data_IF_766562434507
#
_entry.id   IF_766562434507
#
_cell.length_a   1.000
_cell.length_b   1.000
_cell.length_c   1.000
_cell.angle_alpha   90.00
_cell.angle_beta   90.00
_cell.angle_gamma   90.00
#
_symmetry.space_group_name_H-M   'P 1'
#
loop_
_entity.id
_entity.type
_entity.pdbx_description
1 polymer ?
#
# COMPACT_ATOMS: atom_id res chain seq x y z
N UNK A 1 -17.82 -9.84 24.60
CA UNK A 1 -16.37 -9.06 24.69
C UNK A 1 -16.81 -8.14 24.83
N UNK A 2 -16.42 -7.19 25.54
CA UNK A 2 -16.67 -5.59 26.19
C UNK A 2 -15.27 -4.77 25.29
N UNK A 3 -16.19 -4.03 24.08
CA UNK A 3 -15.47 -3.34 23.40
C UNK A 3 -14.32 -2.81 23.54
N UNK A 4 -14.30 -1.98 24.77
CA UNK A 4 -13.24 -1.39 25.95
C UNK A 4 -12.27 -2.42 25.83
N UNK A 5 -12.28 -3.70 26.16
CA UNK A 5 -11.22 -4.54 26.47
C UNK A 5 -10.38 -4.71 24.95
N UNK A 6 -11.15 -4.73 23.85
CA UNK A 6 -10.14 -4.87 22.90
C UNK A 6 -9.56 -3.81 22.29
N UNK A 7 -10.45 -2.49 22.50
CA UNK A 7 -9.90 -1.35 22.31
C UNK A 7 -8.05 -1.57 23.23
N UNK A 8 -8.24 -1.73 24.26
CA UNK A 8 -7.01 -1.53 25.69
C UNK A 8 -6.32 -2.47 25.28
N UNK A 9 -6.04 -4.01 24.95
CA UNK A 9 -5.44 -4.73 24.59
C UNK A 9 -4.86 -4.23 23.56
N UNK A 10 -5.74 -4.24 22.50
CA UNK A 10 -5.41 -3.96 20.70
C UNK A 10 -4.30 -2.24 20.87
N UNK A 11 -4.63 -1.41 21.92
CA UNK A 11 -3.41 -0.30 21.94
C UNK A 11 -1.81 -1.05 22.77
N UNK A 12 -2.46 -1.42 23.90
CA UNK A 12 -1.55 -2.34 24.37
C UNK A 12 -0.10 -2.89 23.50
N UNK A 13 -0.38 -3.87 22.36
CA UNK A 13 -0.20 -4.78 21.53
C UNK A 13 0.40 -3.95 20.55
N UNK A 14 -0.61 -2.95 19.82
CA UNK A 14 0.41 -2.29 19.37
C UNK A 14 1.51 -1.15 19.90
N UNK A 15 1.43 -0.62 20.99
CA UNK A 15 2.44 0.47 21.23
C UNK A 15 3.54 -0.41 21.83
N UNK A 16 3.19 -2.28 21.59
CA UNK A 16 4.46 -2.47 22.54
C UNK A 16 5.24 -3.53 21.47
N UNK A 17 4.66 -3.65 20.21
CA UNK A 17 5.18 -3.89 19.00
C UNK A 17 6.02 -2.42 18.62
N UNK A 18 5.47 -1.19 18.62
CA UNK A 18 6.00 -0.33 18.11
C UNK A 18 7.61 0.21 19.26
N UNK A 19 7.11 -0.29 20.39
CA UNK A 19 8.49 0.27 21.29
C UNK A 19 9.17 -0.61 21.46
N UNK A 20 9.38 -2.08 21.10
CA UNK A 20 10.03 -3.03 20.89
C UNK A 20 11.03 -2.61 19.99
N UNK A 21 10.65 -2.68 18.44
CA UNK A 21 11.34 -1.63 17.71
C UNK A 21 12.55 -0.49 18.02
N UNK A 22 11.84 0.72 18.36
CA UNK A 22 12.94 1.60 19.19
C UNK A 22 13.69 1.72 20.28
N UNK A 23 13.00 0.34 21.01
CA UNK A 23 14.09 -0.01 21.97
C UNK A 23 15.16 -1.09 21.69
N UNK A 24 14.71 -1.63 20.68
CA UNK A 24 15.89 -2.51 19.78
C UNK A 24 16.88 -1.38 18.99
N UNK A 25 16.40 -0.56 18.62
CA UNK A 25 17.17 0.26 17.55
C UNK A 25 18.09 1.37 18.37
N UNK A 26 18.00 1.34 20.05
CA UNK A 26 18.65 2.20 21.12
C UNK A 26 19.87 0.91 21.35
N UNK A 27 20.27 -0.25 21.46
CA UNK A 27 20.69 -1.43 22.19
C UNK A 27 22.00 -1.99 20.77
N UNK A 28 21.72 -2.28 19.93
CA UNK A 28 21.80 -3.20 19.20
C UNK A 28 22.47 -1.78 17.97
N UNK A 29 23.85 -1.56 17.43
CA UNK A 29 24.32 -2.09 15.87
C UNK A 29 23.73 -2.46 15.31
N UNK A 30 22.46 -2.07 14.62
CA UNK A 30 21.87 -2.77 13.42
C UNK A 30 22.67 -2.52 12.16
N UNK A 31 22.95 -3.28 11.45
CA UNK A 31 23.42 -3.79 10.29
C UNK A 31 23.43 -2.84 9.35
N UNK A 32 23.80 -1.90 8.32
CA UNK A 32 23.27 -1.30 7.58
C UNK A 32 22.57 -1.51 6.69
N UNK A 33 22.69 -2.97 5.97
CA UNK A 33 21.41 -3.63 5.17
C UNK A 33 19.86 -3.54 5.52
N UNK A 34 20.05 -3.58 6.93
CA UNK A 34 18.97 -3.91 8.09
C UNK A 34 18.25 -2.55 8.03
N UNK A 35 18.92 -1.46 8.00
CA UNK A 35 18.55 -0.16 8.59
C UNK A 35 17.87 0.51 6.50
N UNK A 36 18.35 -0.07 5.72
CA UNK A 36 18.21 0.50 4.18
C UNK A 36 16.99 -0.65 3.97
N UNK A 37 16.50 -1.64 4.54
CA UNK A 37 15.81 -2.30 4.13
C UNK A 37 14.36 -2.08 5.07
N UNK A 38 14.27 -1.55 5.96
CA UNK A 38 13.29 -0.63 6.97
C UNK A 38 13.01 0.59 6.45
N UNK A 39 14.11 1.32 5.57
CA UNK A 39 13.44 2.50 5.37
C UNK A 39 12.70 2.15 3.24
N UNK A 40 12.51 0.98 3.34
CA UNK A 40 11.85 0.57 2.00
C UNK A 40 10.57 -0.38 2.78
N UNK A 41 10.24 -0.44 3.75
CA UNK A 41 8.91 -0.89 4.57
C UNK A 41 7.60 -0.04 3.94
N UNK A 42 7.86 0.98 3.97
CA UNK A 42 6.61 1.61 3.82
C UNK A 42 6.27 2.17 2.35
N UNK A 43 7.21 2.24 1.67
CA UNK A 43 6.63 1.93 0.15
C UNK A 43 6.34 0.31 -0.37
N UNK A 44 6.94 -0.80 0.58
CA UNK A 44 6.66 -1.82 0.20
C UNK A 44 5.49 -2.31 0.19
N UNK A 45 5.00 -1.73 1.88
CA UNK A 45 3.59 -2.21 2.00
C UNK A 45 2.81 -1.98 1.33
N UNK A 46 2.78 -0.38 0.63
CA UNK A 46 1.96 0.12 -0.19
C UNK A 46 1.58 -0.54 -1.18
N UNK A 47 2.61 -0.90 -1.88
CA UNK A 47 2.74 -1.14 -3.30
C UNK A 47 2.21 -3.40 -3.15
N UNK A 48 2.30 -3.43 -1.67
CA UNK A 48 2.13 -5.27 -1.47
C UNK A 48 0.07 -5.10 -1.13
N UNK A 49 -0.40 -3.23 -1.29
CA UNK A 49 -1.53 -3.36 -0.53
C UNK A 49 -2.44 -2.89 -2.22
N UNK A 50 -1.69 -2.25 -2.61
CA UNK A 50 -2.26 -1.60 -3.84
C UNK A 50 -2.23 -2.99 -5.02
N UNK A 51 -1.22 -4.15 -4.99
CA UNK A 51 -1.22 -4.51 -6.49
C UNK A 51 -2.28 -5.91 -6.06
N UNK A 52 -2.57 -6.59 -5.18
CA UNK A 52 -3.53 -6.91 -4.88
C UNK A 52 -4.77 -6.75 -5.21
N UNK A 53 -5.19 -5.21 -5.14
CA UNK A 53 -6.51 -4.66 -5.52
C UNK A 53 -6.85 -4.30 -6.62
N UNK A 54 -5.96 -4.15 -7.13
CA UNK A 54 -5.93 -4.12 -9.13
C UNK A 54 -6.05 -5.60 -9.36
N UNK A 55 -5.50 -6.48 -9.18
CA UNK A 55 -5.92 -7.72 -9.80
C UNK A 55 -7.18 -8.58 -9.60
N UNK A 56 -7.38 -8.54 -8.28
CA UNK A 56 -8.24 -9.12 -7.81
C UNK A 56 -9.64 -8.76 -8.01
N UNK A 57 -10.99 -9.18 -8.93
CA UNK A 57 -12.26 -9.00 -8.79
C UNK A 57 -12.69 -10.14 -8.63
N UNK A 58 -13.85 -10.00 -7.67
CA UNK A 58 -15.04 -11.01 -7.51
C UNK A 58 -14.01 -12.26 -7.07
N UNK A 59 -13.15 -12.55 -6.46
CA UNK A 59 -12.31 -14.15 -5.86
C UNK A 59 -12.14 -15.01 -7.13
N UNK A 60 -11.78 -13.69 -8.34
CA UNK A 60 -10.81 -14.73 -9.68
C UNK A 60 -9.53 -13.41 -9.69
N UNK A 61 -8.83 -14.18 -10.37
CA UNK A 61 -7.49 -13.56 -10.73
C UNK A 61 -7.35 -12.73 -12.17
N UNK A 62 -8.26 -11.74 -12.11
CA UNK A 62 -9.00 -11.33 -13.69
C UNK A 62 -7.52 -10.40 -14.28
N UNK A 63 -6.98 -10.84 -15.56
CA UNK A 63 -5.76 -10.96 -16.04
C UNK A 63 -6.58 -9.99 -17.41
N UNK A 64 -7.71 -10.14 -17.42
CA UNK A 64 -8.79 -9.72 -18.63
C UNK A 64 -8.52 -8.56 -19.28
N UNK A 65 -8.51 -8.05 -20.29
CA UNK A 65 -8.67 -6.58 -20.61
C UNK A 65 -10.13 -6.38 -20.64
N UNK A 66 -10.95 -6.62 -19.92
CA UNK A 66 -12.26 -6.42 -19.18
C UNK A 66 -12.16 -5.58 -17.83
N UNK A 67 -11.23 -5.75 -16.93
CA UNK A 67 -10.57 -5.63 -15.48
C UNK A 67 -10.44 -4.04 -15.73
N UNK A 68 -11.53 -3.10 -15.61
CA UNK A 68 -11.15 -1.85 -16.17
C UNK A 68 -10.14 -0.97 -14.43
N UNK A 69 -10.15 -1.55 -13.41
CA UNK A 69 -9.32 -1.58 -12.64
C UNK A 69 -7.84 -1.35 -12.77
N UNK A 70 -7.53 -2.67 -13.02
CA UNK A 70 -6.02 -3.00 -14.11
C UNK A 70 -5.85 -1.90 -15.22
N UNK A 71 -6.43 -1.47 -16.15
CA UNK A 71 -6.13 -0.72 -17.13
C UNK A 71 -6.14 0.57 -16.83
N UNK A 72 -6.96 1.11 -15.72
CA UNK A 72 -6.63 2.56 -15.04
C UNK A 72 -5.38 2.47 -13.88
N UNK A 73 -5.20 1.44 -13.45
CA UNK A 73 -3.98 1.52 -12.73
C UNK A 73 -2.33 1.28 -13.82
N UNK A 74 -1.99 0.62 -14.82
CA UNK A 74 -1.85 0.76 -15.70
C UNK A 74 -1.19 2.02 -16.08
N UNK A 75 -2.30 2.76 -16.74
CA UNK A 75 -2.11 4.11 -16.87
C UNK A 75 -2.05 5.36 -15.90
N UNK A 76 -2.46 4.64 -14.97
CA UNK A 76 -1.66 5.84 -13.33
C UNK A 76 -0.25 5.58 -13.34
N UNK A 77 -0.06 4.42 -13.48
CA UNK A 77 1.13 4.12 -13.48
C UNK A 77 2.62 4.38 -14.67
N UNK A 78 2.01 4.63 -15.81
CA UNK A 78 2.38 5.69 -17.11
C UNK A 78 2.64 7.27 -16.88
N UNK A 79 1.56 7.57 -16.17
CA UNK A 79 1.52 8.71 -15.83
C UNK A 79 2.55 9.13 -14.96
N UNK A 80 2.55 8.27 -13.74
CA UNK A 80 3.40 8.41 -12.35
C UNK A 80 4.63 8.67 -12.90
N UNK A 81 5.39 7.78 -13.87
CA UNK A 81 6.78 7.56 -14.57
C UNK A 81 6.74 9.28 -15.08
N UNK A 82 5.93 9.24 -15.95
CA UNK A 82 6.40 10.18 -17.09
C UNK A 82 6.09 11.88 -16.48
N UNK A 83 5.37 11.90 -15.10
CA UNK A 83 5.01 13.19 -14.77
C UNK A 83 5.38 13.46 -13.46
N UNK A 84 6.47 12.41 -12.72
CA UNK A 84 6.86 12.34 -11.60
C UNK A 84 5.72 13.17 -9.96
N UNK A 85 4.47 13.54 -10.62
CA UNK A 85 3.83 14.45 -9.84
C UNK A 85 2.58 13.65 -8.82
N UNK A 86 2.79 13.25 -7.99
CA UNK A 86 1.35 12.45 -7.47
C UNK A 86 0.07 12.97 -7.72
N UNK A 87 0.02 14.39 -7.44
CA UNK A 87 -1.65 15.30 -8.31
C UNK A 87 -2.01 14.48 -9.38
N UNK A 88 -1.16 14.84 -10.45
CA UNK A 88 -1.74 14.02 -11.75
C UNK A 88 -1.64 12.69 -11.99
N UNK A 89 -1.05 11.92 -11.30
CA UNK A 89 -1.59 10.52 -11.17
C UNK A 89 -2.58 10.19 -10.82
N UNK A 90 -2.55 10.92 -9.92
CA UNK A 90 -4.52 10.48 -8.92
C UNK A 90 -5.39 10.88 -10.59
N UNK A 91 -5.42 12.21 -10.58
CA UNK A 91 -6.41 12.87 -12.01
C UNK A 91 -6.02 12.07 -12.76
N UNK A 92 -4.94 12.10 -13.46
CA UNK A 92 -5.49 10.98 -14.52
C UNK A 92 -5.74 9.52 -14.23
N UNK A 93 -5.37 8.90 -13.21
CA UNK A 93 -5.83 7.54 -12.79
C UNK A 93 -7.03 7.24 -12.63
N UNK A 94 -7.97 8.71 -11.78
CA UNK A 94 -9.14 8.43 -11.66
C UNK A 94 -10.15 8.82 -12.68
N UNK A 95 -9.60 9.80 -13.95
CA UNK A 95 -10.55 10.11 -15.05
C UNK A 95 -10.45 8.67 -15.91
N UNK A 96 -9.21 7.58 -15.90
CA UNK A 96 -8.97 6.99 -16.70
C UNK A 96 -10.01 5.74 -15.96
N UNK A 97 -10.00 5.43 -14.89
CA UNK A 97 -11.01 4.84 -14.65
C UNK A 97 -12.54 5.03 -14.92
N UNK A 98 -13.01 6.37 -14.39
CA UNK A 98 -14.45 6.86 -14.96
C UNK A 98 -15.05 6.58 -16.26
N UNK A 99 -13.99 6.79 -17.34
CA UNK A 99 -14.05 6.94 -18.82
C UNK A 99 -14.23 5.19 -19.31
N UNK A 100 -13.55 4.29 -17.97
CA UNK A 100 -13.44 3.01 -18.54
C UNK A 100 -14.71 2.14 -17.77
N UNK A 101 -15.31 3.04 -17.02
CA UNK A 101 -16.51 2.39 -16.09
C UNK A 101 -17.34 3.07 -16.97
N UNK A 102 -17.54 4.24 -17.39
CA UNK A 102 -18.91 4.59 -18.33
C UNK A 102 -18.69 3.76 -19.88
N UNK A 103 -17.75 3.50 -20.39
CA UNK A 103 -17.80 2.58 -21.62
C UNK A 103 -18.46 1.15 -21.03
#
# INVERSE_FOLDING_TARGET
>A
MNIWLVMVIGGLITFGMRFSLIFLFGRFEIPETMRKALHYVPPAVLSAIIFPELLYKANQIDFSFGNIRLLAGIVAILVAWYTKNTLLTILAGMLALLLLQFL
#
